data_IF_391569651134
#
_entry.id   IF_391569651134
#
_cell.length_a   1.000
_cell.length_b   1.000
_cell.length_c   1.000
_cell.angle_alpha   90.00
_cell.angle_beta   90.00
_cell.angle_gamma   90.00
#
_symmetry.space_group_name_H-M   'P 1'
#
loop_
_entity.id
_entity.type
_entity.pdbx_description
1 polymer ?
#
# COMPACT_ATOMS: atom_id res chain seq x y z
N UNK A 1 37.11 26.31 -10.50
CA UNK A 1 36.23 25.40 -10.63
C UNK A 1 34.84 25.81 -10.14
N UNK A 2 33.51 25.96 -11.08
CA UNK A 2 32.20 26.36 -11.03
C UNK A 2 31.84 26.47 -9.93
N UNK A 3 31.64 27.58 -9.24
CA UNK A 3 30.80 28.04 -7.60
C UNK A 3 29.87 27.34 -7.38
N UNK A 4 28.78 26.72 -8.25
CA UNK A 4 27.79 25.68 -8.42
C UNK A 4 28.32 24.55 -7.53
N UNK A 5 29.09 23.88 -8.63
CA UNK A 5 29.84 22.51 -7.99
C UNK A 5 30.02 22.18 -6.65
N UNK A 6 31.14 23.83 -6.36
CA UNK A 6 31.36 24.00 -5.10
C UNK A 6 29.69 23.90 -4.07
N UNK A 7 29.31 24.51 -4.35
CA UNK A 7 27.96 24.69 -3.41
C UNK A 7 27.15 23.14 -3.58
N UNK A 8 26.87 22.22 -4.59
CA UNK A 8 26.27 21.08 -4.79
C UNK A 8 26.99 19.95 -4.29
N UNK A 9 28.61 20.17 -4.20
CA UNK A 9 29.01 19.01 -3.27
C UNK A 9 29.21 18.90 -2.08
N UNK A 10 29.06 20.49 -1.54
CA UNK A 10 28.97 21.13 -0.20
C UNK A 10 27.45 20.15 0.46
N UNK A 11 26.28 20.75 -0.02
CA UNK A 11 25.34 20.57 0.23
C UNK A 11 25.35 18.89 0.05
N UNK A 12 25.54 17.91 -0.95
CA UNK A 12 25.33 16.87 -0.89
C UNK A 12 26.25 15.86 0.07
N UNK A 13 27.20 16.41 0.53
CA UNK A 13 28.13 16.10 1.97
C UNK A 13 27.63 16.37 2.95
N UNK A 14 27.24 17.66 3.00
CA UNK A 14 26.57 17.69 4.31
C UNK A 14 25.22 17.12 4.71
N UNK A 15 24.47 15.64 3.74
CA UNK A 15 23.72 14.69 4.18
C UNK A 15 24.34 13.89 4.17
N UNK A 16 25.08 13.35 3.13
CA UNK A 16 25.74 11.75 2.76
C UNK A 16 26.59 11.61 3.58
N UNK A 17 27.51 12.29 4.34
CA UNK A 17 28.24 12.34 5.53
C UNK A 17 27.66 11.94 7.16
N UNK A 18 26.23 11.89 7.16
CA UNK A 18 25.47 11.99 8.29
C UNK A 18 25.01 10.44 8.45
N UNK A 19 25.56 9.83 9.38
CA UNK A 19 24.92 8.89 9.96
C UNK A 19 23.39 8.27 9.91
N UNK A 20 22.89 9.51 10.07
CA UNK A 20 20.90 9.85 10.00
C UNK A 20 20.38 9.35 9.09
N UNK A 21 21.15 10.06 7.63
CA UNK A 21 21.01 9.53 6.79
C UNK A 21 20.93 8.44 6.11
N UNK A 22 22.15 7.30 6.67
CA UNK A 22 22.43 6.43 6.38
C UNK A 22 21.02 5.12 6.96
N UNK A 23 21.18 5.42 8.45
CA UNK A 23 20.00 4.90 8.79
C UNK A 23 18.80 5.18 8.63
N UNK A 24 18.34 6.11 8.07
CA UNK A 24 16.70 6.50 7.78
C UNK A 24 16.86 5.79 6.49
N UNK A 25 17.60 5.39 5.84
CA UNK A 25 17.75 4.51 4.65
C UNK A 25 17.33 3.39 4.76
N UNK A 26 18.29 2.57 5.44
CA UNK A 26 18.14 1.70 5.80
C UNK A 26 16.73 1.00 6.60
N UNK A 27 15.71 2.29 7.26
CA UNK A 27 15.10 1.96 7.99
C UNK A 27 14.02 1.39 7.84
N UNK A 28 13.20 1.59 5.73
CA UNK A 28 12.43 0.69 5.39
C UNK A 28 12.57 -0.74 4.97
N UNK A 29 13.65 -0.87 4.59
CA UNK A 29 14.42 -2.84 4.38
C UNK A 29 14.54 -3.27 5.85
N UNK A 30 14.78 -2.18 7.08
CA UNK A 30 14.38 -3.01 8.42
C UNK A 30 13.19 -3.40 8.99
N UNK A 31 12.26 -2.20 8.04
CA UNK A 31 11.04 -2.77 8.45
C UNK A 31 10.50 -3.85 7.71
N UNK A 32 10.70 -4.07 6.65
CA UNK A 32 10.64 -5.01 5.86
C UNK A 32 10.46 -6.25 6.29
N UNK A 33 12.44 -6.27 6.93
CA UNK A 33 12.90 -7.85 7.56
C UNK A 33 11.89 -7.90 8.69
N UNK A 34 11.91 -7.19 9.50
CA UNK A 34 10.91 -7.04 10.65
C UNK A 34 9.75 -8.10 10.66
N UNK A 35 8.92 -6.94 9.63
CA UNK A 35 8.00 -7.41 9.41
C UNK A 35 7.71 -8.58 8.70
N UNK A 36 8.36 -9.10 7.53
CA UNK A 36 8.45 -10.03 6.93
C UNK A 36 8.82 -11.14 7.90
N UNK A 37 9.87 -10.87 8.97
CA UNK A 37 10.38 -12.20 10.33
C UNK A 37 8.67 -12.15 11.03
N UNK A 38 7.99 -11.19 11.32
CA UNK A 38 7.06 -11.61 12.16
C UNK A 38 6.06 -11.58 11.66
N UNK A 39 5.69 -11.78 10.26
CA UNK A 39 4.52 -12.23 9.37
C UNK A 39 4.95 -13.89 9.35
N UNK A 40 6.27 -14.22 9.25
CA UNK A 40 6.97 -15.51 9.26
C UNK A 40 6.48 -16.28 10.78
N UNK A 41 7.08 -15.73 11.57
CA UNK A 41 7.06 -16.24 12.91
C UNK A 41 5.25 -16.65 13.18
N UNK A 42 4.55 -15.74 12.76
CA UNK A 42 2.97 -15.68 13.01
C UNK A 42 2.31 -16.25 12.18
N UNK A 43 3.18 -16.80 10.78
CA UNK A 43 2.45 -17.74 10.38
C UNK A 43 3.14 -19.48 11.05
N UNK A 44 4.57 -19.24 11.25
CA UNK A 44 4.97 -20.58 11.56
C UNK A 44 4.16 -21.22 13.13
N UNK A 45 3.66 -20.48 13.88
CA UNK A 45 2.93 -20.39 15.21
C UNK A 45 1.72 -20.67 14.57
N UNK A 46 1.16 -21.91 15.27
CA UNK A 46 0.25 -22.58 15.26
C UNK A 46 -0.83 -21.81 16.28
N UNK A 47 -1.60 -20.69 14.86
CA UNK A 47 -2.86 -20.46 16.03
C UNK A 47 -3.65 -21.55 16.93
N UNK A 48 -3.45 -21.41 17.87
CA UNK A 48 -4.57 -22.49 18.86
C UNK A 48 -5.89 -22.72 18.05
N UNK A 49 -6.30 -23.84 17.54
CA UNK A 49 -7.68 -24.03 17.20
C UNK A 49 -9.03 -23.31 18.44
N UNK A 50 -9.56 -22.56 18.18
CA UNK A 50 -10.09 -21.73 18.79
C UNK A 50 -11.55 -23.03 19.45
N UNK A 51 -11.37 -23.30 20.52
CA UNK A 51 -12.39 -24.29 21.31
C UNK A 51 -13.66 -23.33 21.52
N UNK A 52 -14.75 -24.20 20.39
CA UNK A 52 -16.12 -23.81 20.19
C UNK A 52 -17.21 -24.89 20.59
N UNK A 53 -18.27 -24.23 21.57
CA UNK A 53 -19.06 -25.16 21.65
C UNK A 53 -20.93 -25.01 21.29
N UNK A 54 -21.52 -25.40 20.49
CA UNK A 54 -22.55 -25.45 20.23
C UNK A 54 -23.67 -26.04 20.86
N UNK A 55 -24.36 -24.78 21.34
CA UNK A 55 -25.58 -25.31 22.23
C UNK A 55 -27.02 -25.29 21.71
N UNK A 56 -27.59 -25.53 21.24
CA UNK A 56 -29.17 -26.24 20.46
C UNK A 56 -30.50 -25.24 21.63
N UNK A 57 -30.76 -24.44 21.62
CA UNK A 57 -31.52 -23.43 22.35
C UNK A 57 -32.87 -23.16 21.52
N UNK A 58 -33.51 -23.74 22.37
CA UNK A 58 -35.20 -24.67 22.15
C UNK A 58 -35.51 -25.98 21.40
N UNK A 59 -36.64 -26.08 21.55
CA UNK A 59 -37.02 -27.51 20.56
C UNK A 59 -37.07 -27.70 19.25
N UNK A 60 -37.25 -26.67 18.38
CA UNK A 60 -37.27 -26.28 17.23
C UNK A 60 -35.83 -26.39 16.42
N UNK A 61 -34.78 -26.14 17.53
CA UNK A 61 -32.92 -26.05 17.18
C UNK A 61 -32.57 -27.41 16.59
N UNK A 62 -33.32 -28.67 17.36
CA UNK A 62 -32.54 -30.14 17.78
C UNK A 62 -32.35 -30.60 16.16
N UNK A 63 -30.89 -30.70 15.91
CA UNK A 63 -30.22 -31.56 14.92
C UNK A 63 -29.46 -30.29 14.31
N UNK A 64 -29.51 -29.00 14.40
CA UNK A 64 -29.59 -27.91 13.81
C UNK A 64 -27.51 -27.67 14.53
N UNK A 65 -27.04 -28.37 15.21
CA UNK A 65 -25.35 -28.19 15.95
C UNK A 65 -25.04 -29.24 14.97
N UNK A 66 -25.69 -30.35 14.66
CA UNK A 66 -24.99 -31.78 13.64
C UNK A 66 -25.00 -30.91 12.20
N UNK A 67 -25.84 -30.17 12.07
CA UNK A 67 -26.00 -29.77 10.72
C UNK A 67 -24.61 -28.62 10.37
N UNK A 68 -24.52 -28.21 11.35
CA UNK A 68 -23.95 -26.64 11.34
C UNK A 68 -22.36 -27.31 11.67
N UNK A 69 -21.98 -28.46 11.96
CA UNK A 69 -21.00 -29.36 12.39
C UNK A 69 -20.86 -29.73 10.88
N UNK A 70 -21.62 -30.82 10.59
CA UNK A 70 -21.09 -30.84 8.95
C UNK A 70 -20.83 -29.67 8.03
N UNK A 71 -21.61 -28.83 7.78
CA UNK A 71 -21.20 -27.66 7.04
C UNK A 71 -20.13 -27.33 7.41
N UNK A 72 -19.07 -27.06 8.71
CA UNK A 72 -17.94 -26.32 8.99
C UNK A 72 -16.89 -27.59 8.49
N UNK A 73 -17.10 -28.97 8.46
CA UNK A 73 -16.05 -30.02 8.05
C UNK A 73 -15.83 -29.99 6.86
N UNK A 74 -17.44 -29.54 5.95
CA UNK A 74 -17.22 -29.38 4.19
C UNK A 74 -16.47 -28.39 4.00
N UNK A 75 -16.93 -27.32 4.20
CA UNK A 75 -15.93 -25.97 4.41
C UNK A 75 -14.65 -25.70 4.18
N UNK A 76 -14.05 -26.61 5.87
CA UNK A 76 -12.73 -26.99 6.18
C UNK A 76 -11.99 -27.95 4.70
N UNK A 77 -12.20 -29.05 4.28
CA UNK A 77 -12.04 -29.88 3.42
C UNK A 77 -11.76 -29.15 2.03
N UNK A 78 -13.19 -28.30 1.71
CA UNK A 78 -13.25 -27.44 0.59
C UNK A 78 -11.86 -26.56 0.26
N UNK A 79 -11.84 -26.28 1.36
CA UNK A 79 -10.15 -24.79 1.37
C UNK A 79 -9.35 -25.71 1.79
N UNK A 80 -9.30 -26.85 2.03
CA UNK A 80 -7.78 -27.62 2.11
C UNK A 80 -7.73 -28.23 0.35
N UNK A 81 -8.72 -28.55 -0.01
CA UNK A 81 -8.18 -29.16 -1.47
C UNK A 81 -7.81 -27.88 -2.69
N UNK A 82 -9.10 -26.80 -2.46
CA UNK A 82 -8.63 -25.76 -3.04
C UNK A 82 -6.86 -25.14 -2.84
N UNK A 83 -6.72 -24.66 -1.56
CA UNK A 83 -5.32 -24.79 -1.02
C UNK A 83 -4.47 -25.32 -1.77
N UNK A 84 -4.38 -26.58 -2.22
CA UNK A 84 -3.68 -28.04 -2.45
C UNK A 84 -3.92 -27.77 -4.31
N UNK A 85 -4.87 -27.11 -4.57
CA UNK A 85 -5.32 -26.82 -6.32
C UNK A 85 -4.13 -25.86 -6.23
N UNK A 86 -4.65 -24.44 -5.99
CA UNK A 86 -3.95 -23.26 -5.90
C UNK A 86 -2.22 -23.90 -5.56
N UNK A 87 -1.44 -24.17 -4.52
CA UNK A 87 -0.48 -24.53 -4.99
C UNK A 87 0.28 -25.45 -6.05
N UNK A 88 -0.86 -26.72 -6.16
CA UNK A 88 -0.10 -26.91 -7.92
C UNK A 88 -0.26 -26.39 -9.36
N UNK A 89 -1.31 -25.44 -9.10
CA UNK A 89 -1.01 -24.23 -10.34
C UNK A 89 0.11 -23.53 -10.21
N UNK A 90 0.30 -23.13 -8.91
CA UNK A 90 1.88 -22.03 -8.98
C UNK A 90 2.80 -22.45 -9.01
N UNK A 91 3.08 -23.84 -8.40
CA UNK A 91 4.02 -25.00 -9.47
C UNK A 91 3.83 -25.36 -10.54
N UNK A 92 3.61 -25.15 -11.21
CA UNK A 92 3.56 -25.42 -12.64
C UNK A 92 4.55 -25.08 -13.50
N UNK A 93 6.26 -25.38 -13.20
CA UNK A 93 7.26 -25.15 -13.90
C UNK A 93 8.62 -24.58 -12.59
N UNK A 94 8.16 -25.08 -11.40
CA UNK A 94 9.08 -24.18 -10.52
C UNK A 94 9.07 -24.25 -9.05
N UNK A 95 10.07 -24.90 -8.27
CA UNK A 95 10.13 -25.40 -7.55
C UNK A 95 10.07 -24.36 -6.35
N UNK A 96 8.74 -24.57 -5.70
CA UNK A 96 8.34 -23.90 -4.85
C UNK A 96 9.76 -23.04 -3.61
N UNK A 97 9.75 -22.00 -2.90
CA UNK A 97 11.05 -21.69 -1.83
C UNK A 97 10.28 -22.68 -0.66
N UNK A 98 11.66 -22.65 0.30
CA UNK A 98 11.10 -23.86 0.98
C UNK A 98 10.36 -23.00 2.37
N UNK A 99 9.33 -23.89 2.58
CA UNK A 99 8.54 -23.76 3.35
C UNK A 99 7.21 -22.97 2.88
N UNK A 100 7.12 -22.38 1.88
CA UNK A 100 5.97 -22.46 0.70
C UNK A 100 4.88 -22.84 0.95
N UNK A 101 4.73 -24.20 0.31
CA UNK A 101 3.85 -25.49 0.75
C UNK A 101 3.22 -25.56 2.49
N UNK A 102 4.20 -25.54 3.05
CA UNK A 102 3.73 -25.47 4.69
C UNK A 102 2.94 -24.31 4.87
N UNK A 103 3.65 -23.00 4.44
CA UNK A 103 2.72 -21.66 4.54
C UNK A 103 1.07 -21.53 3.90
N UNK A 104 0.79 -22.18 3.01
CA UNK A 104 -0.19 -22.35 2.29
C UNK A 104 -0.87 -23.30 2.80
N UNK A 105 -0.53 -24.30 3.13
CA UNK A 105 -1.18 -25.55 4.27
C UNK A 105 -1.91 -24.96 5.40
N UNK A 106 -0.74 -24.21 6.30
CA UNK A 106 -0.76 -23.91 7.51
C UNK A 106 -2.20 -22.57 7.72
N UNK A 107 -2.15 -21.72 6.37
CA UNK A 107 -2.69 -20.74 5.84
C UNK A 107 -4.57 -21.16 5.88
N UNK A 108 -4.68 -22.31 5.25
CA UNK A 108 -5.85 -23.13 5.12
C UNK A 108 -6.21 -23.58 7.02
N UNK A 109 -5.64 -24.25 7.39
CA UNK A 109 -5.60 -24.32 8.99
C UNK A 109 -5.58 -23.32 9.84
N UNK A 110 -5.32 -22.24 9.70
CA UNK A 110 -5.43 -21.04 10.46
C UNK A 110 -7.17 -20.88 10.59
N UNK A 111 -8.58 -21.28 10.15
CA UNK A 111 -9.82 -20.96 10.43
C UNK A 111 -9.80 -22.51 11.09
N UNK A 112 -9.57 -23.11 11.60
CA UNK A 112 -9.62 -24.95 12.51
C UNK A 112 -10.57 -23.75 13.16
N UNK A 113 -11.60 -24.22 13.49
CA UNK A 113 -12.51 -24.57 15.23
C UNK A 113 -12.48 -25.54 15.39
N UNK A 114 -12.30 -25.57 16.33
CA UNK A 114 -12.16 -27.72 17.48
C UNK A 114 -13.75 -27.46 17.94
N UNK A 115 -14.24 -28.11 17.70
CA UNK A 115 -15.74 -28.27 18.17
C UNK A 115 -15.84 -28.93 18.86
N UNK A 116 -16.16 -28.87 20.44
CA UNK A 116 -15.87 -29.17 21.59
C UNK A 116 -17.25 -29.96 22.40
N UNK A 117 -17.48 -30.99 22.84
CA UNK A 117 -18.72 -31.29 23.24
C UNK A 117 -19.63 -30.01 24.68
N UNK A 118 -20.36 -29.87 24.15
CA UNK A 118 -20.96 -28.40 25.19
C UNK A 118 -21.36 -29.66 26.63
N UNK A 119 -20.69 -28.58 27.31
CA UNK A 119 -21.12 -28.65 29.03
C UNK A 119 -22.25 -28.83 28.82
N UNK A 120 -22.72 -30.08 29.79
CA UNK A 120 -23.76 -30.35 30.62
C UNK A 120 -25.08 -29.41 30.94
N UNK A 121 -24.30 -28.46 32.09
CA UNK A 121 -24.59 -27.14 33.29
C UNK A 121 -25.16 -26.24 31.45
N UNK A 122 -24.16 -25.83 30.78
CA UNK A 122 -24.55 -24.84 29.30
C UNK A 122 -25.58 -25.54 29.22
N UNK A 123 -26.06 -26.89 28.93
CA UNK A 123 -26.38 -27.91 27.16
C UNK A 123 -27.94 -27.44 27.79
N UNK A 124 -28.22 -27.56 29.47
CA UNK A 124 -29.65 -27.59 30.38
C UNK A 124 -30.08 -25.95 31.19
N UNK A 125 -29.53 -24.80 30.60
CA UNK A 125 -29.47 -23.68 31.03
C UNK A 125 -30.67 -23.00 30.31
N UNK A 126 -31.66 -22.59 30.76
CA UNK A 126 -32.55 -21.96 30.18
C UNK A 126 -32.41 -20.26 29.95
N UNK A 127 -32.86 -19.90 28.75
CA UNK A 127 -32.46 -18.21 28.06
C UNK A 127 -32.25 -17.50 29.36
N UNK A 128 -31.58 -16.64 29.64
CA UNK A 128 -31.61 -15.43 30.65
C UNK A 128 -30.27 -14.98 31.25
N UNK A 129 -30.62 -14.26 32.19
CA UNK A 129 -29.25 -13.64 33.52
C UNK A 129 -28.44 -15.56 33.54
N UNK A 130 -29.20 -16.27 34.38
CA UNK A 130 -28.70 -17.42 34.45
C UNK A 130 -27.14 -17.94 33.74
N UNK A 131 -28.20 -18.34 32.24
CA UNK A 131 -27.31 -18.69 31.03
C UNK A 131 -26.19 -17.80 31.14
N UNK A 132 -26.14 -16.20 30.85
CA UNK A 132 -25.23 -15.67 30.55
C UNK A 132 -24.51 -15.51 31.34
N UNK A 133 -24.67 -15.58 32.75
CA UNK A 133 -23.25 -15.86 33.89
C UNK A 133 -22.53 -17.57 33.42
N UNK A 134 -23.46 -18.16 32.97
CA UNK A 134 -22.15 -19.30 32.86
C UNK A 134 -21.35 -19.34 31.72
N UNK A 135 -22.27 -18.69 30.65
CA UNK A 135 -21.63 -18.51 29.26
C UNK A 135 -19.87 -17.34 29.91
N UNK A 136 -20.15 -16.71 30.96
CA UNK A 136 -19.02 -15.50 30.93
C UNK A 136 -18.12 -16.59 31.99
N UNK A 137 -18.59 -17.23 32.66
CA UNK A 137 -17.17 -18.37 33.34
C UNK A 137 -16.65 -19.58 32.89
N UNK A 138 -17.76 -19.98 31.46
CA UNK A 138 -16.45 -20.54 30.48
C UNK A 138 -15.64 -19.92 29.25
N UNK A 139 -15.83 -18.58 29.41
CA UNK A 139 -15.04 -17.64 28.38
C UNK A 139 -14.10 -16.67 29.35
N UNK A 140 -13.95 -17.28 30.79
CA UNK A 140 -12.93 -16.24 31.30
C UNK A 140 -12.08 -17.30 31.65
N UNK A 141 -10.69 -16.63 31.53
CA UNK A 141 -9.15 -17.18 31.12
C UNK A 141 -9.26 -17.51 32.78
N UNK A 142 -9.41 -17.18 33.78
CA UNK A 142 -9.37 -16.94 34.86
C UNK A 142 -10.27 -17.54 35.70
N UNK A 143 -11.29 -18.39 35.08
CA UNK A 143 -11.75 -19.31 36.22
C UNK A 143 -11.75 -20.82 35.91
N UNK A 144 -12.10 -21.18 36.80
CA UNK A 144 -11.68 -22.86 37.24
C UNK A 144 -13.07 -23.51 36.45
N UNK A 145 -14.05 -23.51 35.51
CA UNK A 145 -14.41 -24.20 34.50
C UNK A 145 -13.71 -24.59 33.37
N UNK A 146 -13.82 -25.70 32.80
CA UNK A 146 -13.67 -26.85 32.68
C UNK A 146 -14.27 -27.28 31.65
N UNK A 147 -14.16 -27.84 29.78
CA UNK A 147 -13.17 -27.27 29.33
C UNK A 147 -13.35 -25.50 29.38
N UNK A 148 -11.98 -24.82 28.89
CA UNK A 148 -11.73 -23.36 28.51
C UNK A 148 -12.77 -23.44 27.33
N UNK A 149 -13.58 -22.49 26.79
CA UNK A 149 -14.12 -22.25 25.57
C UNK A 149 -13.68 -20.84 24.73
N UNK A 150 -13.16 -20.49 23.27
CA UNK A 150 -12.88 -19.24 23.45
C UNK A 150 -14.24 -19.21 22.56
N UNK A 151 -15.45 -19.69 21.88
CA UNK A 151 -16.37 -19.18 22.21
C UNK A 151 -17.82 -19.79 22.35
N UNK A 152 -18.81 -19.50 22.57
CA UNK A 152 -20.62 -20.29 22.79
C UNK A 152 -21.14 -19.82 21.54
N UNK A 153 -21.95 -20.85 21.23
CA UNK A 153 -22.49 -20.34 19.98
C UNK A 153 -24.33 -20.75 20.23
N UNK A 154 -25.23 -20.10 20.54
CA UNK A 154 -26.44 -20.25 20.71
C UNK A 154 -27.45 -20.77 19.64
N UNK A 155 -28.02 -21.99 18.55
CA UNK A 155 -28.38 -22.11 18.08
C UNK A 155 -29.91 -22.18 17.84
N UNK A 156 -30.90 -21.26 17.17
CA UNK A 156 -31.44 -21.27 17.36
C UNK A 156 -33.04 -21.25 15.82
N UNK A 157 -33.89 -21.21 15.92
CA UNK A 157 -34.87 -20.99 14.88
C UNK A 157 -35.54 -20.13 14.70
N UNK A 158 -35.76 -18.58 13.74
CA UNK A 158 -36.94 -17.69 13.78
C UNK A 158 -37.33 -17.92 12.42
N UNK A 159 -38.53 -17.90 12.29
CA UNK A 159 -39.73 -18.41 11.92
C UNK A 159 -39.25 -19.41 10.92
N UNK A 160 -38.96 -20.43 11.40
CA UNK A 160 -38.19 -21.55 10.90
C UNK A 160 -36.95 -21.56 10.17
N UNK A 161 -36.51 -20.43 9.73
CA UNK A 161 -34.79 -20.17 9.67
C UNK A 161 -33.79 -20.28 10.83
N UNK A 162 -32.72 -20.78 10.69
CA UNK A 162 -31.63 -21.02 11.34
C UNK A 162 -30.80 -20.10 11.94
N UNK A 163 -30.96 -19.59 13.25
CA UNK A 163 -30.09 -17.82 13.62
C UNK A 163 -28.81 -18.44 14.93
N UNK A 164 -28.11 -17.87 14.93
CA UNK A 164 -27.49 -17.89 16.06
C UNK A 164 -26.98 -16.62 16.44
N UNK A 165 -26.54 -17.10 17.85
CA UNK A 165 -26.18 -16.31 18.67
C UNK A 165 -24.81 -16.67 19.38
N UNK A 166 -23.91 -15.40 18.88
CA UNK A 166 -22.01 -16.13 19.45
C UNK A 166 -21.78 -15.10 20.17
N UNK A 167 -21.29 -16.20 21.59
CA UNK A 167 -20.39 -14.99 22.41
C UNK A 167 -19.03 -15.76 22.30
N UNK A 168 -18.00 -14.47 22.23
CA UNK A 168 -16.55 -14.48 21.50
C UNK A 168 -16.22 -14.35 23.19
N UNK A 169 -14.86 -15.09 23.64
CA UNK A 169 -13.84 -14.46 24.91
C UNK A 169 -13.28 -12.74 23.97
N UNK A 170 -13.15 -13.29 22.84
CA UNK A 170 -12.51 -11.54 22.34
C UNK A 170 -13.42 -10.72 21.39
N UNK A 171 -13.60 -9.41 21.87
CA UNK A 171 -14.44 -8.50 21.13
C UNK A 171 -14.28 -8.48 19.79
N UNK A 172 -12.86 -8.58 19.16
CA UNK A 172 -12.35 -8.23 18.36
C UNK A 172 -11.88 -9.29 17.46
N UNK A 173 -12.69 -10.33 17.37
CA UNK A 173 -12.25 -11.56 16.68
C UNK A 173 -13.37 -11.92 16.63
N UNK A 174 -14.03 -11.83 14.99
CA UNK A 174 -15.75 -12.25 14.41
C UNK A 174 -14.90 -13.20 13.42
N UNK A 175 -13.93 -13.92 13.38
CA UNK A 175 -13.70 -15.70 12.70
C UNK A 175 -14.94 -16.49 13.16
N UNK A 176 -15.09 -16.83 13.85
CA UNK A 176 -16.23 -17.87 15.00
C UNK A 176 -17.61 -17.07 14.31
N UNK A 177 -17.78 -15.94 14.43
CA UNK A 177 -19.50 -15.53 13.76
C UNK A 177 -19.46 -15.53 13.03
N UNK A 178 -18.34 -15.49 11.48
CA UNK A 178 -18.53 -15.21 9.96
C UNK A 178 -18.45 -16.70 9.64
N UNK A 179 -17.18 -17.50 10.42
CA UNK A 179 -18.05 -19.08 10.28
C UNK A 179 -19.41 -19.84 10.40
N UNK A 180 -20.06 -19.60 11.54
CA UNK A 180 -21.24 -19.95 11.64
C UNK A 180 -22.03 -19.19 10.78
N UNK A 181 -21.85 -17.83 10.18
CA UNK A 181 -22.82 -17.82 9.76
C UNK A 181 -22.86 -18.47 8.19
N UNK A 182 -21.86 -18.72 7.57
CA UNK A 182 -21.71 -19.08 6.39
C UNK A 182 -21.99 -20.81 6.62
N UNK A 183 -21.95 -21.49 7.60
CA UNK A 183 -22.44 -22.43 8.15
C UNK A 183 -23.96 -22.91 7.77
N UNK A 184 -24.50 -21.39 8.68
CA UNK A 184 -25.79 -21.45 8.76
C UNK A 184 -26.90 -21.18 7.06
N UNK A 185 -25.62 -20.35 6.68
CA UNK A 185 -26.24 -19.92 5.12
C UNK A 185 -26.32 -21.46 4.64
N UNK A 186 -25.56 -22.35 4.26
CA UNK A 186 -25.07 -23.68 3.78
C UNK A 186 -26.16 -24.59 4.36
N UNK A 187 -26.61 -24.60 5.74
CA UNK A 187 -28.05 -25.29 6.60
C UNK A 187 -28.91 -24.90 5.50
N UNK A 188 -29.41 -23.87 5.87
CA UNK A 188 -30.71 -23.23 5.38
C UNK A 188 -30.60 -23.60 4.17
N UNK A 189 -30.17 -23.52 3.20
CA UNK A 189 -29.68 -23.65 1.56
C UNK A 189 -30.33 -25.26 1.35
N UNK A 190 -29.35 -26.03 1.97
CA UNK A 190 -29.63 -27.73 1.66
C UNK A 190 -31.25 -28.04 2.46
N UNK A 191 -31.81 -27.11 3.30
CA UNK A 191 -33.01 -27.43 4.23
C UNK A 191 -34.22 -26.73 2.98
N UNK A 192 -34.23 -25.64 2.25
CA UNK A 192 -34.66 -25.21 1.42
C UNK A 192 -34.67 -26.38 0.12
N UNK A 193 -33.77 -26.54 -0.10
CA UNK A 193 -33.39 -27.10 -1.85
C UNK A 193 -33.96 -28.86 -1.57
N UNK A 194 -34.00 -29.35 -0.13
CA UNK A 194 -34.27 -30.67 0.32
C UNK A 194 -36.15 -30.60 0.40
N UNK A 195 -36.45 -29.23 0.82
CA UNK A 195 -38.02 -29.32 1.07
C UNK A 195 -38.12 -29.15 -0.40
N UNK A 196 -37.48 -28.19 -1.17
CA UNK A 196 -38.13 -28.20 -2.91
C UNK A 196 -37.98 -29.78 -3.59
N UNK A 197 -37.64 -30.77 -3.33
CA UNK A 197 -37.32 -32.12 -3.34
C UNK A 197 -35.96 -32.34 -4.53
N UNK A 198 -35.21 -30.95 -4.19
CA UNK A 198 -34.03 -31.42 -5.08
C UNK A 198 -33.07 -32.32 -4.00
N UNK A 199 -32.03 -33.32 -4.35
CA UNK A 199 -31.06 -34.06 -4.01
C UNK A 199 -29.68 -33.38 -3.66
N UNK A 200 -29.24 -33.55 -2.58
CA UNK A 200 -28.13 -32.61 -1.54
C UNK A 200 -26.92 -32.66 -2.87
N UNK A 201 -26.43 -34.21 -3.77
CA UNK A 201 -25.31 -34.25 -4.46
C UNK A 201 -25.65 -32.90 -5.38
N UNK A 202 -27.04 -32.51 -6.07
CA UNK A 202 -26.87 -31.49 -6.51
C UNK A 202 -26.55 -30.24 -6.10
N UNK A 203 -26.98 -29.63 -5.05
CA UNK A 203 -26.47 -28.73 -4.71
C UNK A 203 -24.94 -28.40 -4.15
N UNK A 204 -24.72 -29.47 -4.15
CA UNK A 204 -23.08 -29.85 -3.63
C UNK A 204 -22.40 -29.50 -4.74
N UNK A 205 -22.66 -30.37 -5.77
CA UNK A 205 -22.08 -30.38 -7.02
C UNK A 205 -21.71 -28.31 -7.68
N UNK A 206 -23.07 -27.97 -7.30
CA UNK A 206 -23.42 -26.59 -7.69
C UNK A 206 -22.84 -25.34 -7.27
N UNK A 207 -22.62 -26.05 -5.86
CA UNK A 207 -21.25 -25.14 -4.82
C UNK A 207 -20.16 -25.02 -5.34
N UNK A 208 -19.92 -26.68 -5.53
CA UNK A 208 -18.44 -26.69 -6.29
C UNK A 208 -18.14 -26.31 -7.70
N UNK A 209 -19.26 -26.08 -8.44
CA UNK A 209 -18.91 -25.55 -9.43
C UNK A 209 -18.32 -24.34 -9.23
N UNK A 210 -16.87 -24.11 -10.64
CA UNK A 210 -15.84 -23.35 -10.92
C UNK A 210 -15.82 -22.87 -12.06
N UNK A 211 -16.44 -22.15 -13.10
CA UNK A 211 -16.26 -21.97 -14.26
C UNK A 211 -14.71 -21.28 -14.42
N UNK A 212 -13.93 -21.77 -15.46
CA UNK A 212 -12.82 -21.61 -15.81
C UNK A 212 -12.95 -20.95 -17.01
N UNK A 213 -12.49 -19.51 -16.88
CA UNK A 213 -12.65 -18.06 -16.84
C UNK A 213 -10.90 -17.65 -17.45
N UNK A 214 -10.76 -18.15 -18.90
CA UNK A 214 -9.56 -17.52 -19.28
C UNK A 214 -9.73 -15.68 -19.77
N UNK A 215 -8.94 -14.66 -19.39
CA UNK A 215 -9.03 -13.59 -19.58
C UNK A 215 -8.07 -13.11 -21.25
N UNK A 216 -8.19 -12.78 -22.25
CA UNK A 216 -7.90 -12.69 -23.46
C UNK A 216 -7.40 -10.81 -23.49
N UNK A 217 -6.05 -10.71 -23.88
CA UNK A 217 -6.05 -9.04 -24.42
C UNK A 217 -5.77 -9.32 -26.23
N UNK A 218 -5.46 -8.13 -26.69
CA UNK A 218 -4.67 -8.17 -27.92
C UNK A 218 -3.49 -7.82 -27.54
N UNK A 219 -2.87 -6.75 -26.47
CA UNK A 219 -2.19 -6.74 -25.82
C UNK A 219 -1.20 -7.56 -25.01
N UNK A 220 -1.58 -9.00 -24.88
CA UNK A 220 -0.70 -9.78 -24.15
C UNK A 220 0.44 -10.45 -25.10
N UNK A 221 1.75 -10.38 -24.86
CA UNK A 221 2.93 -10.98 -25.24
C UNK A 221 2.63 -12.26 -25.32
N UNK A 222 1.82 -13.45 -25.12
CA UNK A 222 1.52 -15.04 -25.24
C UNK A 222 0.97 -15.24 -26.08
N UNK A 223 0.03 -14.70 -27.16
CA UNK A 223 -0.57 -14.84 -28.21
C UNK A 223 -2.00 -14.70 -27.84
N UNK A 224 -2.17 -13.69 -26.76
CA UNK A 224 -3.86 -13.48 -26.33
C UNK A 224 -4.13 -13.80 -25.12
N UNK A 225 -3.89 -14.77 -24.35
CA UNK A 225 -4.27 -15.19 -22.96
C UNK A 225 -3.45 -13.85 -21.93
N UNK A 226 -4.39 -13.47 -20.96
CA UNK A 226 -3.37 -12.77 -20.22
C UNK A 226 -2.73 -13.73 -19.10
N UNK A 227 -1.70 -13.47 -19.07
CA UNK A 227 -0.54 -14.11 -18.20
C UNK A 227 -0.63 -12.84 -16.94
N UNK A 228 0.37 -14.01 -15.64
CA UNK A 228 1.00 -12.90 -14.36
C UNK A 228 2.06 -11.67 -15.27
N UNK A 229 2.28 -12.09 -15.84
CA UNK A 229 3.56 -11.72 -16.48
C UNK A 229 3.00 -10.27 -17.46
N UNK A 230 1.96 -10.61 -18.15
CA UNK A 230 1.47 -8.92 -18.67
C UNK A 230 1.43 -7.82 -17.68
N UNK A 231 0.98 -8.33 -15.88
CA UNK A 231 0.92 -7.47 -15.93
C UNK A 231 2.17 -6.71 -14.68
N UNK A 232 3.50 -7.43 -15.01
CA UNK A 232 4.65 -6.89 -14.81
C UNK A 232 4.56 -5.36 -14.97
N UNK A 233 4.55 -4.85 -16.36
CA UNK A 233 5.22 -3.28 -16.60
C UNK A 233 4.13 -2.61 -15.85
N UNK A 234 2.90 -3.07 -15.34
CA UNK A 234 1.80 -2.23 -14.70
C UNK A 234 2.06 -2.31 -13.18
N UNK A 235 2.67 -3.29 -12.43
CA UNK A 235 2.98 -2.74 -11.28
C UNK A 235 4.53 -1.95 -11.40
N UNK A 236 5.25 -2.04 -12.28
CA UNK A 236 6.33 -1.52 -12.42
C UNK A 236 5.90 0.15 -12.32
N UNK A 237 5.51 0.39 -13.31
CA UNK A 237 4.75 1.87 -13.71
C UNK A 237 4.00 2.45 -12.16
N UNK A 238 3.35 1.39 -11.91
CA UNK A 238 2.94 2.25 -10.32
C UNK A 238 3.85 2.49 -8.81
N UNK A 239 5.14 1.63 -9.02
CA UNK A 239 6.27 1.97 -8.26
C UNK A 239 6.64 3.07 -8.63
N UNK A 240 6.93 2.84 -9.83
CA UNK A 240 8.04 4.22 -10.59
C UNK A 240 7.11 5.52 -10.30
N UNK A 241 6.12 5.67 -10.87
CA UNK A 241 4.65 6.88 -10.10
C UNK A 241 4.97 7.23 -8.70
N UNK A 242 4.94 6.37 -7.64
CA UNK A 242 5.30 6.64 -6.04
C UNK A 242 6.93 6.47 -6.07
N UNK A 243 7.66 5.50 -6.66
CA UNK A 243 8.68 5.71 -6.04
C UNK A 243 9.24 7.57 -6.16
N UNK A 244 9.11 8.12 -7.92
CA UNK A 244 8.98 9.23 -8.12
C UNK A 244 8.58 10.86 -7.02
N UNK A 245 7.49 10.07 -6.81
CA UNK A 245 6.42 10.94 -5.74
C UNK A 245 7.18 11.41 -4.61
N UNK A 246 7.71 9.97 -3.96
CA UNK A 246 8.51 9.92 -2.66
C UNK A 246 9.73 10.61 -2.54
N UNK A 247 10.66 10.28 -3.24
CA UNK A 247 11.78 11.33 -4.11
C UNK A 247 11.63 12.56 -4.05
N UNK A 248 10.73 13.08 -4.81
CA UNK A 248 10.76 14.56 -4.70
C UNK A 248 9.66 15.24 -3.92
N UNK A 249 9.09 14.85 -3.05
CA UNK A 249 8.38 15.33 -1.56
C UNK A 249 10.07 15.11 -0.76
N UNK A 250 10.72 14.12 -0.73
CA UNK A 250 12.05 14.05 0.19
C UNK A 250 12.87 15.04 -0.31
N UNK A 251 13.24 15.17 -1.24
CA UNK A 251 14.21 16.02 -1.83
C UNK A 251 13.49 17.92 -1.81
N UNK A 252 12.60 17.86 -1.53
CA UNK A 252 11.85 18.91 -1.75
C UNK A 252 12.06 19.61 -0.56
N UNK A 253 11.91 18.67 0.62
CA UNK A 253 11.67 19.13 1.39
C UNK A 253 12.92 19.17 2.42
N UNK A 254 14.13 18.42 1.87
CA UNK A 254 15.23 19.01 2.36
C UNK A 254 15.87 20.38 2.18
N UNK A 255 15.44 20.60 0.82
CA UNK A 255 15.64 21.65 0.01
C UNK A 255 15.02 22.81 1.05
N UNK A 256 13.46 22.98 1.22
CA UNK A 256 13.11 23.62 2.14
C UNK A 256 13.98 24.25 3.43
N UNK A 257 13.80 22.77 3.88
CA UNK A 257 15.05 23.27 5.62
C UNK A 257 16.01 23.31 5.63
N UNK A 258 16.92 22.89 4.74
CA UNK A 258 18.11 23.68 3.98
C UNK A 258 18.43 25.09 3.88
N UNK A 259 17.28 25.47 3.07
CA UNK A 259 17.31 27.15 2.62
C UNK A 259 16.86 28.00 4.26
N UNK A 260 16.07 27.43 4.59
CA UNK A 260 15.11 27.92 6.12
C UNK A 260 16.53 28.18 7.21
N UNK A 261 17.17 26.86 7.55
CA UNK A 261 18.06 27.10 8.09
C UNK A 261 19.41 28.04 7.85
N UNK A 262 19.58 27.73 6.92
CA UNK A 262 20.85 28.34 6.15
C UNK A 262 20.20 30.47 6.36
N UNK A 263 18.79 30.44 6.20
CA UNK A 263 18.74 32.08 6.28
C UNK A 263 18.44 32.20 7.84
N UNK A 264 17.58 31.43 8.34
CA UNK A 264 17.93 31.77 10.60
C UNK A 264 19.36 31.65 11.29
N UNK A 265 20.11 31.59 10.34
CA UNK A 265 21.46 31.23 11.10
C UNK A 265 22.16 32.19 10.29
N UNK A 266 21.69 33.16 9.38
CA UNK A 266 22.40 34.45 8.41
C UNK A 266 23.42 33.86 7.46
N UNK A 267 23.30 32.56 7.68
CA UNK A 267 24.44 31.83 6.39
C UNK A 267 24.67 32.10 5.19
N UNK A 268 23.40 32.62 4.97
CA UNK A 268 22.51 32.63 3.45
C UNK A 268 23.32 34.53 3.32
N UNK A 269 23.15 35.28 4.14
CA UNK A 269 23.70 36.66 3.56
C UNK A 269 25.40 36.26 3.59
N UNK A 270 25.81 35.71 4.23
CA UNK A 270 27.62 35.48 4.17
C UNK A 270 27.90 34.83 2.51
N UNK A 271 26.97 33.60 2.28
CA UNK A 271 26.69 32.98 0.55
C UNK A 271 26.94 34.10 -0.14
N UNK A 272 25.37 34.71 -0.32
CA UNK A 272 24.97 35.97 -0.81
C UNK A 272 25.97 36.75 -1.05
N UNK A 273 27.08 37.44 -0.22
CA UNK A 273 28.63 38.21 -0.75
C UNK A 273 29.20 37.83 -1.42
N UNK A 274 29.15 36.13 -1.50
CA UNK A 274 30.60 35.19 -2.29
C UNK A 274 29.85 34.63 -3.34
N UNK A 275 28.75 34.41 -3.86
CA UNK A 275 28.03 33.68 -4.91
C UNK A 275 26.93 34.24 -5.10
N UNK A 276 26.16 34.95 -6.39
CA UNK A 276 25.19 35.07 -6.47
C UNK A 276 23.93 33.93 -6.46
N UNK A 277 22.76 34.62 -5.94
CA UNK A 277 21.12 34.00 -5.61
C UNK A 277 20.98 32.50 -6.71
N UNK A 278 21.45 32.81 -7.85
CA UNK A 278 21.09 32.34 -8.57
C UNK A 278 21.94 30.64 -8.44
N UNK A 279 23.65 31.17 -8.76
CA UNK A 279 24.14 30.47 -8.26
C UNK A 279 24.30 29.46 -6.82
N UNK A 280 23.66 30.04 -5.74
CA UNK A 280 23.47 29.49 -4.58
C UNK A 280 22.66 28.55 -4.59
N UNK A 281 21.50 29.17 -5.28
CA UNK A 281 20.33 27.80 -5.87
C UNK A 281 20.20 26.65 -6.27
N UNK A 282 21.10 27.33 -7.83
CA UNK A 282 21.15 26.01 -9.02
C UNK A 282 22.36 24.93 -8.37
N UNK A 283 23.16 25.23 -6.99
CA UNK A 283 24.21 24.66 -6.62
C UNK A 283 23.01 23.68 -5.21
N UNK A 284 22.50 24.28 -4.53
CA UNK A 284 21.45 23.45 -3.62
C UNK A 284 20.58 22.22 -4.61
N UNK A 285 19.98 22.62 -5.41
CA UNK A 285 19.20 21.91 -6.14
C UNK A 285 19.79 21.10 -7.08
N UNK A 286 21.55 21.49 -7.29
CA UNK A 286 21.88 20.04 -7.98
C UNK A 286 22.60 19.35 -6.80
N UNK A 287 23.32 19.64 -5.54
CA UNK A 287 23.58 18.62 -4.81
C UNK A 287 22.66 17.75 -3.72
N UNK A 288 20.82 18.24 -3.48
CA UNK A 288 19.93 17.94 -3.40
C UNK A 288 19.52 16.81 -4.53
N UNK A 289 19.54 17.16 -6.01
CA UNK A 289 19.59 16.09 -7.13
C UNK A 289 20.84 14.48 -6.68
N UNK A 290 21.73 15.23 -6.70
CA UNK A 290 22.37 14.04 -6.74
C UNK A 290 22.21 12.99 -4.94
N UNK A 291 22.06 13.55 -4.09
CA UNK A 291 21.61 13.12 -2.60
C UNK A 291 20.26 12.06 -3.15
N UNK A 292 19.51 12.73 -3.92
CA UNK A 292 18.38 11.49 -4.54
C UNK A 292 18.43 10.67 -5.38
N UNK A 293 19.20 11.07 -6.21
CA UNK A 293 19.99 10.04 -6.80
C UNK A 293 20.84 8.71 -6.63
N UNK A 294 21.28 9.10 -5.09
CA UNK A 294 21.67 8.22 -4.59
C UNK A 294 20.63 7.09 -3.66
N UNK A 295 19.91 7.97 -3.35
CA UNK A 295 18.74 7.06 -2.52
C UNK A 295 18.06 6.03 -3.55
N UNK A 296 17.66 6.31 -5.04
CA UNK A 296 17.25 5.99 -5.93
C UNK A 296 18.05 4.81 -6.41
N UNK A 297 19.50 5.11 -6.19
CA UNK A 297 20.44 4.02 -6.50
C UNK A 297 20.67 2.75 -5.43
N UNK A 298 20.59 3.41 -4.09
CA UNK A 298 20.41 1.95 -3.16
C UNK A 298 19.20 1.55 -3.32
N UNK A 299 18.06 2.35 -3.21
CA UNK A 299 16.75 1.22 -3.24
C UNK A 299 16.26 0.08 -4.27
N UNK A 300 17.31 1.15 -5.73
CA UNK A 300 17.45 0.17 -6.65
C UNK A 300 18.17 -1.06 -6.85
N UNK A 301 19.54 -0.91 -6.28
CA UNK A 301 20.35 -2.22 -6.21
C UNK A 301 19.79 -3.01 -5.06
N UNK A 302 19.39 -2.32 -3.67
CA UNK A 302 18.34 -3.30 -2.45
C UNK A 302 17.32 -4.02 -3.27
N UNK A 303 16.75 -3.76 -3.55
CA UNK A 303 15.54 -4.26 -4.17
C UNK A 303 15.79 -5.15 -5.51
N UNK A 304 16.61 -4.88 -6.21
CA UNK A 304 16.87 -5.32 -7.90
C UNK A 304 17.68 -6.64 -7.06
N UNK A 305 18.72 -6.79 -6.02
CA UNK A 305 19.11 -7.96 -5.67
C UNK A 305 18.45 -8.64 -4.79
N UNK A 306 17.59 -7.85 -3.88
CA UNK A 306 17.09 -9.07 -2.66
C UNK A 306 15.85 -9.64 -3.96
N UNK A 307 15.44 -8.84 -5.35
CA UNK A 307 14.66 -10.00 -6.07
C UNK A 307 15.04 -11.09 -6.82
N UNK A 308 16.03 -10.44 -7.13
CA UNK A 308 17.55 -11.72 -7.64
C UNK A 308 17.40 -13.08 -7.16
N UNK A 309 17.20 -12.68 -5.48
CA UNK A 309 17.92 -13.55 -4.50
C UNK A 309 16.52 -14.49 -4.23
N UNK A 310 15.21 -14.03 -4.15
CA UNK A 310 13.61 -14.36 -3.93
C UNK A 310 13.32 -15.17 -5.29
N UNK A 311 13.96 -14.48 -6.38
CA UNK A 311 13.36 -15.25 -7.71
C UNK A 311 13.90 -14.76 -8.78
N UNK A 312 14.57 -15.74 -9.34
CA UNK A 312 15.66 -14.91 -10.20
C UNK A 312 14.77 -14.92 -11.68
N UNK A 313 13.99 -15.66 -11.73
CA UNK A 313 12.73 -16.07 -12.99
C UNK A 313 11.80 -14.02 -12.68
N UNK A 314 11.16 -13.79 -11.64
CA UNK A 314 10.82 -13.21 -11.94
C UNK A 314 11.33 -11.22 -12.46
N UNK A 315 12.98 -11.51 -11.77
CA UNK A 315 13.98 -10.63 -11.81
C UNK A 315 14.24 -10.31 -12.83
N UNK A 316 14.23 -11.36 -13.84
CA UNK A 316 14.37 -11.25 -15.40
C UNK A 316 13.35 -10.79 -16.08
N UNK A 317 12.03 -11.45 -15.49
CA UNK A 317 10.85 -10.77 -16.14
C UNK A 317 10.92 -9.16 -16.08
N UNK A 318 11.19 -8.65 -14.54
CA UNK A 318 11.27 -7.11 -14.79
C UNK A 318 12.03 -6.58 -15.17
N UNK A 319 13.42 -7.11 -14.98
CA UNK A 319 14.33 -6.94 -16.02
C UNK A 319 14.19 -6.20 -17.52
N UNK A 320 13.60 -7.67 -17.99
CA UNK A 320 13.15 -7.30 -19.38
C UNK A 320 11.78 -6.21 -19.79
N UNK A 321 10.89 -6.27 -18.80
CA UNK A 321 9.84 -4.93 -19.15
C UNK A 321 10.25 -3.82 -18.68
N UNK A 322 11.47 -3.24 -17.92
CA UNK A 322 11.90 -2.28 -17.94
C UNK A 322 12.90 -2.17 -18.65
N UNK A 323 13.70 -2.75 -19.76
CA UNK A 323 14.14 -2.58 -21.00
C UNK A 323 13.36 -2.02 -22.14
N UNK A 324 12.28 -3.18 -22.42
CA UNK A 324 11.77 -3.28 -23.40
C UNK A 324 10.89 -2.08 -23.93
N UNK A 325 9.92 -1.67 -22.81
CA UNK A 325 8.83 -0.61 -23.32
C UNK A 325 9.82 1.03 -22.54
N UNK A 326 10.94 1.06 -22.96
CA UNK A 326 11.35 2.12 -22.55
C UNK A 326 11.12 2.82 -21.01
N UNK A 327 10.78 2.08 -20.27
CA UNK A 327 10.38 2.68 -19.23
C UNK A 327 10.69 3.69 -18.05
N UNK A 328 12.46 3.03 -18.41
CA UNK A 328 13.26 4.03 -17.46
C UNK A 328 13.75 5.10 -17.80
N UNK A 329 13.57 5.33 -19.48
CA UNK A 329 13.76 6.32 -20.15
C UNK A 329 12.69 7.28 -19.67
N UNK A 330 11.34 7.17 -19.90
CA UNK A 330 10.18 7.82 -19.46
C UNK A 330 10.52 8.51 -17.73
N UNK A 331 10.15 7.24 -17.31
CA UNK A 331 11.06 7.49 -15.64
C UNK A 331 11.76 8.86 -15.63
N UNK A 332 12.92 8.63 -16.07
CA UNK A 332 14.21 9.49 -15.81
C UNK A 332 13.78 11.27 -16.10
N UNK A 333 12.64 10.99 -17.61
CA UNK A 333 12.65 12.05 -18.16
C UNK A 333 11.69 13.06 -17.18
N UNK A 334 10.88 11.93 -16.78
CA UNK A 334 9.55 12.60 -15.67
C UNK A 334 10.02 13.27 -14.07
N UNK A 335 10.95 12.43 -13.92
CA UNK A 335 11.73 12.46 -12.90
C UNK A 335 12.56 13.48 -12.61
N UNK A 336 13.47 13.99 -13.66
CA UNK A 336 14.04 15.17 -13.83
C UNK A 336 13.09 16.44 -13.87
N UNK A 337 12.18 16.75 -14.43
CA UNK A 337 11.12 17.81 -15.14
C UNK A 337 10.11 18.18 -13.50
N UNK A 338 9.87 16.85 -12.66
CA UNK A 338 8.92 16.61 -11.64
C UNK A 338 10.58 17.51 -10.62
N UNK A 339 11.37 16.74 -10.69
CA UNK A 339 12.34 17.34 -9.17
C UNK A 339 12.82 18.70 -9.32
N UNK A 340 12.77 19.49 -10.97
CA UNK A 340 13.70 20.45 -11.23
C UNK A 340 12.20 21.58 -10.90
N UNK A 341 11.51 21.21 -11.14
CA UNK A 341 10.07 21.63 -10.43
C UNK A 341 9.44 21.97 -8.94
N UNK A 342 9.84 21.18 -8.55
CA UNK A 342 9.22 21.01 -6.83
C UNK A 342 10.40 21.64 -6.73
N UNK A 343 11.89 20.84 -6.24
CA UNK A 343 12.96 21.18 -5.69
C UNK A 343 12.75 22.93 -6.11
N UNK A 344 12.76 24.10 -6.98
CA UNK A 344 12.67 24.63 -6.82
C UNK A 344 11.68 25.77 -6.21
N UNK A 345 10.43 25.60 -6.12
CA UNK A 345 9.14 25.63 -5.63
C UNK A 345 9.65 25.79 -4.32
N UNK A 346 9.99 24.61 -3.30
CA UNK A 346 10.40 24.54 -2.05
C UNK A 346 11.61 25.27 -1.64
N UNK A 347 12.36 25.47 -2.53
CA UNK A 347 13.78 26.52 -2.20
C UNK A 347 13.60 27.41 -2.08
N UNK A 348 12.17 28.00 -2.78
CA UNK A 348 11.83 29.47 -2.49
C UNK A 348 10.80 29.54 -1.47
N UNK A 349 10.26 28.80 -1.59
CA UNK A 349 9.29 28.79 -0.32
C UNK A 349 9.97 29.01 1.21
N UNK A 350 11.32 28.08 1.51
CA UNK A 350 12.29 27.88 2.42
C UNK A 350 12.78 29.39 2.43
N UNK A 351 13.43 30.08 1.40
CA UNK A 351 13.77 31.82 1.50
C UNK A 351 12.71 32.80 2.24
N UNK A 352 11.45 32.28 2.19
CA UNK A 352 10.61 33.28 2.89
C UNK A 352 10.04 32.74 4.48
N UNK A 353 10.48 31.21 5.01
CA UNK A 353 10.46 30.72 6.02
C UNK A 353 11.38 31.22 7.31
N UNK A 354 11.13 31.36 8.44
CA UNK A 354 11.70 31.83 9.43
C UNK A 354 12.28 30.74 10.91
N UNK A 355 11.42 29.62 10.56
CA UNK A 355 11.01 29.09 11.75
C UNK A 355 10.55 27.60 10.97
N UNK A 356 10.50 26.41 11.62
CA UNK A 356 10.67 25.36 11.50
C UNK A 356 8.61 25.14 11.21
N UNK A 357 8.16 25.87 12.13
CA UNK A 357 6.88 25.47 12.05
C UNK A 357 6.23 26.79 11.02
N UNK A 358 7.06 27.70 10.84
CA UNK A 358 6.17 28.24 9.31
C UNK A 358 6.61 27.55 8.60
N UNK A 359 7.65 26.31 8.07
CA UNK A 359 7.53 25.36 6.82
C UNK A 359 6.81 24.69 7.66
N UNK A 360 6.37 24.18 8.29
CA UNK A 360 4.94 23.17 8.45
C UNK A 360 3.83 23.69 7.96
N UNK A 361 3.80 25.06 8.66
CA UNK A 361 2.29 25.38 8.04
C UNK A 361 2.06 25.60 6.64
N UNK A 362 2.82 25.90 5.70
CA UNK A 362 2.85 25.71 4.48
C UNK A 362 3.04 24.87 3.51
N UNK A 363 3.57 23.58 4.80
CA UNK A 363 3.75 22.19 3.62
C UNK A 363 2.35 21.66 3.89
N UNK A 364 1.75 22.13 4.63
CA UNK A 364 0.05 21.00 4.72
C UNK A 364 -0.89 21.12 3.69
N UNK A 365 -1.01 22.56 3.06
CA UNK A 365 -2.07 22.94 1.59
C UNK A 365 -1.02 22.01 0.64
N UNK A 366 0.21 22.09 0.38
CA UNK A 366 1.11 21.43 -0.78
C UNK A 366 1.08 20.37 -1.02
N UNK A 367 1.01 19.67 0.50
CA UNK A 367 1.02 18.19 0.77
C UNK A 367 -0.28 17.73 0.43
N UNK A 368 -1.19 18.38 0.58
CA UNK A 368 -2.45 18.15 0.55
C UNK A 368 -2.49 17.62 -1.07
N UNK A 369 -2.24 19.08 -2.14
CA UNK A 369 -2.59 18.91 -3.50
C UNK A 369 -1.49 17.40 -3.61
N UNK A 370 -0.47 17.08 -3.09
CA UNK A 370 0.37 16.10 -3.60
C UNK A 370 -0.01 14.98 -3.53
N UNK A 371 -1.23 14.77 -2.48
CA UNK A 371 -1.85 13.70 -2.08
C UNK A 371 -2.61 13.14 -3.75
N UNK A 372 -2.83 13.94 -4.36
CA UNK A 372 -4.04 13.70 -5.38
C UNK A 372 -3.69 13.04 -6.30
N UNK A 373 -2.31 13.34 -6.99
CA UNK A 373 -2.03 12.30 -7.87
C UNK A 373 -1.66 10.65 -7.25
N UNK A 374 -1.64 10.87 -6.16
CA UNK A 374 -1.27 9.12 -5.56
C UNK A 374 -2.71 8.17 -5.88
N UNK A 375 -4.05 9.18 -5.37
CA UNK A 375 -5.33 9.02 -5.46
C UNK A 375 -5.56 8.73 -6.88
N UNK A 376 -5.64 9.29 -7.84
CA UNK A 376 -5.08 9.22 -9.22
C UNK A 376 -4.18 7.98 -9.90
N UNK A 377 -3.12 7.81 -9.38
CA UNK A 377 -2.69 6.49 -10.44
C UNK A 377 -3.28 5.32 -9.61
N UNK A 378 -4.36 5.17 -8.28
CA UNK A 378 -4.61 3.61 -8.45
C UNK A 378 -5.83 3.36 -9.37
N UNK A 379 -6.92 4.60 -9.49
CA UNK A 379 -7.47 4.93 -10.66
C UNK A 379 -7.01 4.35 -12.08
N UNK A 380 -5.57 4.76 -12.35
CA UNK A 380 -4.55 4.68 -13.57
C UNK A 380 -4.39 3.48 -13.64
N UNK A 381 -4.00 2.60 -12.46
CA UNK A 381 -3.72 0.76 -12.63
C UNK A 381 -5.04 0.18 -13.49
N UNK A 382 -6.21 0.50 -13.18
CA UNK A 382 -7.45 -0.17 -13.92
C UNK A 382 -8.02 0.16 -15.13
N UNK A 383 -7.84 1.79 -15.34
CA UNK A 383 -8.38 2.50 -16.51
C UNK A 383 -7.94 3.28 -16.37
N UNK A 384 -6.77 2.88 -17.41
CA UNK A 384 -5.58 4.66 -17.77
C UNK A 384 -6.50 4.96 -18.60
N UNK A 385 -7.46 4.98 -19.38
CA UNK A 385 -7.89 5.06 -20.44
C UNK A 385 -8.91 6.24 -19.86
N UNK A 386 -9.17 6.49 -18.20
CA UNK A 386 -10.39 7.11 -17.64
C UNK A 386 -10.00 8.59 -18.51
N UNK A 387 -10.56 9.87 -18.64
CA UNK A 387 -10.57 10.98 -18.91
C UNK A 387 -10.26 11.71 -17.38
N UNK A 388 -10.49 11.35 -16.25
CA UNK A 388 -9.80 11.75 -15.64
C UNK A 388 -8.43 11.77 -14.76
N UNK A 389 -8.07 10.97 -15.50
CA UNK A 389 -6.30 10.39 -15.13
C UNK A 389 -5.56 10.89 -17.05
N UNK A 390 -6.61 11.25 -17.90
CA UNK A 390 -5.53 11.92 -18.95
C UNK A 390 -5.71 13.41 -18.70
N UNK A 391 -7.38 13.72 -18.25
CA UNK A 391 -6.81 15.57 -18.07
C UNK A 391 -6.09 15.82 -16.64
N UNK A 392 -5.76 14.86 -15.44
CA UNK A 392 -4.72 15.24 -14.67
C UNK A 392 -3.48 15.21 -15.13
N UNK A 393 -3.29 14.02 -15.86
CA UNK A 393 -1.49 13.81 -16.62
C UNK A 393 -1.34 14.87 -17.29
N UNK A 394 -2.20 16.39 -17.66
CA UNK A 394 -1.95 17.28 -18.40
C UNK A 394 -1.55 18.06 -17.24
N UNK A 395 -1.85 18.39 -15.88
CA UNK A 395 -1.52 19.08 -14.88
C UNK A 395 -0.24 19.04 -14.67
N UNK A 396 0.79 20.65 -14.76
CA UNK A 396 1.91 19.64 -15.08
C UNK A 396 2.35 19.46 -13.51
N UNK A 397 1.79 19.62 -12.40
CA UNK A 397 2.42 19.23 -11.08
C UNK A 397 1.90 17.85 -11.01
N UNK A 398 0.95 16.83 -11.57
CA UNK A 398 0.56 15.54 -11.94
C UNK A 398 1.34 14.95 -12.27
N UNK A 399 1.47 15.60 -13.42
CA UNK A 399 2.68 14.61 -14.93
C UNK A 399 3.47 13.98 -14.24
N UNK A 400 4.25 14.46 -13.90
CA UNK A 400 5.73 13.44 -13.77
C UNK A 400 5.24 11.97 -12.62
N UNK A 401 4.48 11.90 -11.75
CA UNK A 401 3.72 11.07 -11.60
C UNK A 401 2.83 10.09 -12.18
N UNK A 402 2.04 10.57 -12.90
CA UNK A 402 0.92 10.05 -13.47
C UNK A 402 1.51 9.86 -14.90
N UNK A 403 2.61 10.22 -15.42
CA UNK A 403 2.69 9.39 -16.76
C UNK A 403 3.87 8.63 -16.69
N UNK A 404 4.90 8.31 -15.05
CA UNK A 404 5.17 7.71 -14.95
C UNK A 404 4.72 6.36 -14.85
N UNK A 405 3.51 6.57 -13.85
CA UNK A 405 2.46 5.36 -13.65
C UNK A 405 1.45 5.10 -14.74
N UNK A 406 1.61 5.13 -15.86
CA UNK A 406 0.82 5.05 -17.16
C UNK A 406 2.16 4.73 -18.35
N UNK A 407 3.23 4.91 -18.18
CA UNK A 407 4.03 4.66 -19.27
C UNK A 407 3.96 3.30 -19.86
N UNK A 408 3.38 2.57 -18.86
CA UNK A 408 3.75 0.81 -19.41
C UNK A 408 2.01 0.51 -20.21
N UNK A 409 1.40 1.51 -19.78
CA UNK A 409 -0.37 1.60 -20.81
C UNK A 409 -0.10 1.70 -22.29
N UNK A 410 1.66 2.33 -22.62
CA UNK A 410 1.58 2.96 -24.14
C UNK A 410 0.49 4.22 -24.14
N UNK A 411 0.44 5.14 -23.41
CA UNK A 411 -0.48 6.25 -23.85
C UNK A 411 0.37 6.72 -25.42
N UNK A 412 -0.60 7.35 -26.05
CA UNK A 412 -0.54 7.95 -27.59
C UNK A 412 0.60 9.06 -27.33
N UNK A 413 1.62 9.34 -28.42
CA UNK A 413 3.26 9.55 -28.22
C UNK A 413 2.84 11.39 -28.25
N UNK A 414 1.08 11.37 -28.82
CA UNK A 414 1.26 13.17 -28.38
C UNK A 414 1.20 13.56 -27.49
N UNK A 415 0.28 12.76 -26.64
CA UNK A 415 0.24 12.90 -25.39
C UNK A 415 1.30 13.32 -24.14
N UNK A 416 2.32 11.78 -24.20
CA UNK A 416 3.84 11.80 -24.40
C UNK A 416 4.45 12.96 -24.42
N UNK A 417 4.88 13.06 -25.58
CA UNK A 417 5.59 14.61 -25.78
C UNK A 417 4.49 16.21 -25.51
N UNK A 418 3.69 16.43 -25.38
CA UNK A 418 2.62 17.16 -25.10
C UNK A 418 2.69 17.31 -23.79
N UNK A 419 2.63 16.26 -22.44
CA UNK A 419 2.30 16.32 -21.49
C UNK A 419 4.31 16.89 -20.98
N UNK A 420 5.28 16.40 -21.56
CA UNK A 420 6.81 16.47 -21.44
C UNK A 420 7.07 18.34 -21.50
N UNK A 421 6.60 18.51 -22.81
CA UNK A 421 6.63 19.86 -23.24
C UNK A 421 5.77 20.68 -22.05
N UNK A 422 4.50 20.36 -21.81
CA UNK A 422 3.89 21.46 -20.72
C UNK A 422 4.72 21.38 -19.30
N UNK A 423 4.92 19.87 -18.77
CA UNK A 423 5.65 19.87 -17.30
C UNK A 423 7.20 20.65 -17.91
N UNK A 424 8.57 21.14 -18.80
CA UNK A 424 9.19 21.33 -18.73
C UNK A 424 9.28 22.58 -19.15
N UNK A 425 7.98 23.10 -19.70
CA UNK A 425 7.63 24.58 -19.81
C UNK A 425 6.71 25.41 -18.35
N UNK A 426 6.41 24.76 -17.25
CA UNK A 426 5.77 25.01 -16.02
C UNK A 426 7.15 24.82 -15.25
N UNK A 427 7.91 23.87 -15.46
CA UNK A 427 9.24 23.95 -14.50
C UNK A 427 10.19 25.42 -14.81
N UNK A 428 10.09 25.45 -16.20
CA UNK A 428 11.13 26.68 -16.04
C UNK A 428 10.01 28.34 -16.26
N UNK A 429 9.25 28.23 -16.20
CA UNK A 429 8.25 29.19 -15.18
C UNK A 429 8.92 29.09 -13.93
N UNK A 430 8.60 27.86 -13.11
CA UNK A 430 8.99 28.09 -12.05
C UNK A 430 10.12 28.65 -11.28
N UNK A 431 11.06 27.94 -12.38
CA UNK A 431 12.85 28.31 -12.23
C UNK A 431 12.43 29.96 -12.55
N UNK A 432 12.10 30.46 -13.28
CA UNK A 432 12.06 32.16 -13.19
C UNK A 432 10.95 32.68 -11.98
N UNK A 433 10.11 32.12 -11.79
CA UNK A 433 9.27 32.86 -10.44
C UNK A 433 9.90 32.32 -9.11
N UNK A 434 10.69 31.22 -9.15
CA UNK A 434 11.42 30.89 -8.11
C UNK A 434 12.62 31.99 -7.56
N UNK A 435 13.45 31.73 -8.67
CA UNK A 435 14.43 32.92 -8.80
C UNK A 435 14.40 34.57 -8.20
N UNK A 436 13.24 34.68 -8.80
CA UNK A 436 12.69 36.09 -8.01
C UNK A 436 12.44 36.06 -6.53
N UNK A 437 11.63 35.03 -6.33
CA UNK A 437 10.82 35.29 -4.82
C UNK A 437 12.54 34.34 -4.34
N UNK A 438 13.27 34.08 -4.07
CA UNK A 438 14.45 33.56 -3.94
C UNK A 438 15.33 34.99 -3.22
N UNK A 439 15.49 35.63 -4.16
CA UNK A 439 15.85 37.20 -3.97
C UNK A 439 15.24 37.73 -3.07
N UNK A 440 14.11 38.03 -3.38
CA UNK A 440 13.34 39.00 -2.40
C UNK A 440 13.30 38.18 -0.86
N UNK A 441 12.94 37.08 -0.79
CA UNK A 441 13.24 36.42 0.44
C UNK A 441 14.39 36.30 1.23
N UNK A 442 15.28 35.98 0.64
CA UNK A 442 16.56 35.56 1.23
C UNK A 442 16.99 37.23 1.78
N UNK A 443 16.64 38.21 1.36
CA UNK A 443 17.50 39.58 1.55
C UNK A 443 16.25 40.91 2.32
N UNK A 444 15.02 40.08 2.97
CA UNK A 444 14.25 40.15 3.66
C UNK A 444 13.29 40.05 4.43
N UNK A 445 13.41 40.39 6.10
CA UNK A 445 12.49 39.99 7.12
C UNK A 445 10.54 39.81 6.94
N UNK A 446 10.20 39.75 5.40
CA UNK A 446 9.12 40.03 4.92
C UNK A 446 8.76 38.45 5.25
N UNK A 447 7.95 38.44 5.98
CA UNK A 447 6.98 36.93 6.28
C UNK A 447 6.45 36.79 4.95
N UNK A 448 5.89 35.35 4.51
CA UNK A 448 5.16 34.87 3.15
C UNK A 448 3.92 35.44 3.64
N UNK A 449 3.68 36.41 2.63
CA UNK A 449 2.10 36.69 2.53
C UNK A 449 1.87 36.63 1.27
N UNK A 450 0.55 35.82 0.51
CA UNK A 450 0.04 36.47 -0.61
C UNK A 450 0.58 37.61 -1.81
N UNK A 451 0.29 38.88 -0.81
CA UNK A 451 0.91 40.16 -1.00
C UNK A 451 2.31 40.24 -1.62
N UNK A 452 3.36 39.90 -0.81
CA UNK A 452 4.32 40.08 -0.45
C UNK A 452 5.06 38.91 -1.72
N UNK A 453 4.77 37.68 -1.82
CA UNK A 453 4.82 37.16 -2.94
C UNK A 453 4.73 37.82 -4.45
N UNK A 454 3.71 37.96 -4.45
CA UNK A 454 3.03 38.49 -5.55
C UNK A 454 3.69 40.27 -5.97
N UNK A 455 4.42 40.53 -4.64
CA UNK A 455 5.44 41.95 -5.34
C UNK A 455 6.64 41.77 -5.65
N UNK A 456 7.49 40.13 -4.86
CA UNK A 456 8.56 39.78 -5.36
C UNK A 456 8.54 39.51 -6.45
N UNK A 457 7.38 38.91 -7.42
CA UNK A 457 7.51 38.16 -8.50
C UNK A 457 7.43 39.87 -9.53
N UNK A 458 6.52 40.61 -9.27
CA UNK A 458 6.67 42.18 -9.83
C UNK A 458 7.21 42.96 -10.04
N UNK A 459 9.06 42.56 -9.36
CA UNK A 459 9.81 43.36 -9.29
C UNK A 459 9.56 44.46 -8.56
N UNK A 460 8.87 44.55 -7.47
CA UNK A 460 8.78 46.06 -7.10
C UNK A 460 9.21 46.04 -5.76
N UNK A 461 10.60 45.90 -5.34
CA UNK A 461 11.17 45.52 -4.45
C UNK A 461 12.40 46.91 -5.06
N UNK A 462 11.97 48.11 -4.27
CA UNK A 462 13.07 49.22 -3.99
C UNK A 462 13.43 48.72 -2.77
#
# INVERSE_FOLDING_TARGET
MNRIILIARREYAAYAKTVGFWLSLLALPLFGVIGGGVGYLTAASESPAQSVALVEDGREATGLAAAVRDALAGDAERSAARAQAAIAEATKGQPLPPGAAENAAASVSRNGLNLVVTPADLAGAAPGAAQDALVRQYLDDESDKSPHLDAIVFLTRTDGKPTARVWSASATNDDVADAIEDALKSVNRREAFAAAGIDASVVTATDDFRPTVTSFSPKSASGGEVSMRDQIPIFIGLAAGFLLWSLVITGASILLNSVMEEKSNKILEVLLSSASATEIMAGKVLGVALLTLTVMAFWGILGGTGLVVANPQLAADVGAALMDGGLVFYFLIYMVGGYLMYAVLFAAIGAFCETPRDAQTLMGPIMMVLVVPILIMQLAIRTPENPIVQIASWVPFFTPFLMSARAPSEPPLLEIIGTMIGMFAFAALMIWVAGRAFRAGALSDVKLSFKSFAGAIRGGGR
#
